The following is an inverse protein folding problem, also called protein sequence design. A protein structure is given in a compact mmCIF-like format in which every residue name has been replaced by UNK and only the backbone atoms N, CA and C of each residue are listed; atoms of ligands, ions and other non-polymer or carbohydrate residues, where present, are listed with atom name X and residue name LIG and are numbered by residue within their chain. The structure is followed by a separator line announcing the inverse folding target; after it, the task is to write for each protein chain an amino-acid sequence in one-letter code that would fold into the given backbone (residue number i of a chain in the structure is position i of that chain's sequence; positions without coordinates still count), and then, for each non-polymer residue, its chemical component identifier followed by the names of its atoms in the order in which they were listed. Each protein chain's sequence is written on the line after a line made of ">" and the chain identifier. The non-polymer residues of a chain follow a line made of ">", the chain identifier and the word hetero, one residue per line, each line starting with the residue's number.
data_IF_010331028936
#
_entry.id   IF_010331028936
#
_cell.length_a   1.000
_cell.length_b   1.000
_cell.length_c   1.000
_cell.angle_alpha   90.00
_cell.angle_beta   90.00
_cell.angle_gamma   90.00
#
_symmetry.space_group_name_H-M   'P 1'
#
loop_
_entity.id
_entity.type
_entity.pdbx_description
1 polymer ?
#
# COMPACT_ATOMS: atom_id res chain seq x y z
N UNK A 1 -1.34 -7.58 -16.31
CA UNK A 1 -0.91 -6.24 -16.13
C UNK A 1 -1.95 -5.54 -15.50
N UNK A 2 -1.72 -5.79 -13.96
CA UNK A 2 -2.50 -4.99 -12.94
C UNK A 2 -2.11 -3.57 -12.52
N UNK A 3 -2.50 -2.86 -13.12
CA UNK A 3 -2.78 -1.06 -12.54
C UNK A 3 -2.98 -1.45 -10.77
N UNK A 4 -2.57 -1.30 -10.08
CA UNK A 4 -3.46 -1.02 -8.76
C UNK A 4 -2.78 0.13 -8.45
N UNK A 5 -3.66 1.28 -8.54
CA UNK A 5 -4.06 2.66 -7.25
C UNK A 5 -5.16 1.98 -7.13
N UNK A 6 -5.81 1.65 -5.78
CA UNK A 6 -6.68 2.21 -5.19
C UNK A 6 -5.99 2.14 -3.77
N UNK A 7 -6.55 3.67 -3.38
CA UNK A 7 -6.07 3.76 -1.79
C UNK A 7 -6.91 2.95 -1.12
N UNK A 8 -7.18 1.59 -0.41
CA UNK A 8 -8.08 1.26 0.14
C UNK A 8 -7.62 1.40 2.00
N UNK A 9 -8.66 2.29 2.55
CA UNK A 9 -8.08 2.62 3.69
C UNK A 9 -8.64 1.12 4.76
N UNK A 10 -7.64 0.05 5.04
CA UNK A 10 -8.03 -1.20 5.80
C UNK A 10 -8.48 -0.36 7.37
N UNK A 11 -9.78 -0.06 7.77
CA UNK A 11 -10.12 0.12 9.33
C UNK A 11 -9.45 -0.46 9.91
N UNK A 12 -8.63 -0.34 10.66
CA UNK A 12 -7.62 -1.08 11.70
C UNK A 12 -8.64 -0.25 13.16
N UNK A 13 -9.95 -0.98 13.91
CA UNK A 13 -10.38 0.45 15.43
C UNK A 13 -9.43 -0.05 16.42
N UNK A 14 -8.15 -0.11 16.66
CA UNK A 14 -7.62 0.23 17.51
C UNK A 14 -6.03 0.98 17.53
N UNK A 15 -5.74 1.19 16.45
CA UNK A 15 -4.24 1.53 16.37
C UNK A 15 -4.31 3.03 16.02
N UNK A 16 -5.31 3.70 15.29
CA UNK A 16 -4.94 5.34 15.06
C UNK A 16 -6.29 6.00 16.28
N UNK A 17 -5.33 6.74 16.50
CA UNK A 17 -5.83 8.18 17.12
C UNK A 17 -6.07 9.15 16.02
N UNK A 18 -7.17 9.51 15.84
CA UNK A 18 -7.96 10.23 14.60
C UNK A 18 -7.13 11.81 15.28
N UNK A 19 -5.84 12.02 15.20
CA UNK A 19 -5.18 13.65 15.45
C UNK A 19 -4.92 14.20 14.38
N UNK A 20 -6.09 14.75 13.35
CA UNK A 20 -5.85 15.07 11.95
C UNK A 20 -4.69 16.55 12.02
N UNK A 21 -4.13 16.29 12.95
CA UNK A 21 -2.97 17.83 13.48
C UNK A 21 -1.92 17.52 13.94
N UNK A 22 -1.24 16.45 13.74
CA UNK A 22 0.13 16.27 13.69
C UNK A 22 0.13 15.36 12.15
N UNK A 23 1.12 16.26 11.24
CA UNK A 23 1.52 15.08 9.88
C UNK A 23 3.12 15.87 10.16
N UNK A 24 4.12 14.62 10.75
CA UNK A 24 5.15 14.83 10.73
C UNK A 24 6.20 14.95 8.97
N UNK A 25 6.78 15.57 9.20
CA UNK A 25 7.50 15.39 7.38
C UNK A 25 7.89 13.83 7.36
N UNK A 26 8.79 13.62 6.32
CA UNK A 26 8.99 12.03 6.18
C UNK A 26 10.50 12.05 6.46
N UNK A 27 11.13 13.15 7.19
CA UNK A 27 12.22 13.42 7.62
C UNK A 27 12.33 13.60 9.00
N UNK A 28 11.15 13.44 9.33
CA UNK A 28 10.76 13.56 11.23
C UNK A 28 10.52 12.26 11.80
N UNK A 29 9.90 11.51 10.47
CA UNK A 29 9.28 10.24 10.68
C UNK A 29 10.68 9.04 10.55
N UNK A 30 11.73 9.74 9.87
CA UNK A 30 12.99 8.63 9.53
C UNK A 30 13.38 8.63 10.84
N UNK A 31 13.33 10.01 11.75
CA UNK A 31 14.30 10.49 12.96
C UNK A 31 13.83 9.64 14.00
N UNK A 32 12.48 9.26 14.17
CA UNK A 32 11.56 8.36 15.31
C UNK A 32 12.32 7.34 15.78
N UNK A 33 12.54 7.26 17.10
CA UNK A 33 13.91 5.92 17.88
C UNK A 33 13.18 4.58 17.41
N UNK A 34 12.12 4.03 17.00
CA UNK A 34 11.40 2.99 16.31
C UNK A 34 12.56 2.86 15.21
N UNK A 35 13.24 3.93 14.52
CA UNK A 35 13.86 3.13 12.94
C UNK A 35 15.51 3.61 13.34
N UNK A 36 15.72 3.44 14.47
CA UNK A 36 17.55 3.92 15.01
C UNK A 36 18.08 2.90 14.65
N UNK A 37 17.73 2.20 14.68
CA UNK A 37 18.61 0.63 13.47
C UNK A 37 18.23 0.86 11.92
N UNK A 38 17.39 1.50 11.25
CA UNK A 38 17.65 1.69 9.99
C UNK A 38 18.14 2.99 9.35
N UNK A 39 18.98 2.52 8.49
CA UNK A 39 20.06 3.06 7.46
C UNK A 39 19.36 3.04 5.94
N UNK A 40 18.91 4.78 6.49
CA UNK A 40 17.94 4.79 5.08
C UNK A 40 18.47 5.24 3.50
N UNK A 41 20.09 5.41 3.91
CA UNK A 41 20.54 5.40 2.86
C UNK A 41 20.57 3.96 2.27
N UNK A 42 20.95 3.01 3.12
CA UNK A 42 21.53 1.66 2.64
C UNK A 42 19.80 0.94 1.86
N UNK A 43 18.60 1.37 2.57
CA UNK A 43 17.56 1.34 2.25
C UNK A 43 16.80 2.20 0.39
N UNK A 44 17.52 2.94 0.63
CA UNK A 44 17.45 3.78 -0.65
C UNK A 44 18.35 2.95 -1.99
N UNK A 45 19.10 2.66 -1.38
CA UNK A 45 20.14 2.25 -2.12
C UNK A 45 19.84 0.67 -2.69
N UNK A 46 18.83 -0.60 -1.77
CA UNK A 46 18.25 -1.17 -1.86
C UNK A 46 19.29 -2.29 -1.33
N UNK A 47 20.05 -2.01 -0.69
CA UNK A 47 21.74 -2.55 -0.15
C UNK A 47 21.02 -3.26 1.63
N UNK A 48 20.14 -2.88 2.29
CA UNK A 48 19.57 -3.62 3.68
C UNK A 48 18.62 -4.57 2.91
N UNK A 49 19.39 -5.83 3.65
CA UNK A 49 18.47 -7.16 3.21
C UNK A 49 17.41 -7.52 3.61
N UNK A 50 15.88 -7.21 3.23
CA UNK A 50 14.92 -7.20 3.98
C UNK A 50 14.77 -9.04 4.95
N UNK A 51 14.43 -8.48 5.80
CA UNK A 51 14.30 -9.68 6.92
C UNK A 51 12.88 -10.77 6.58
N UNK A 52 12.40 -10.57 5.32
CA UNK A 52 11.63 -12.02 4.95
C UNK A 52 11.49 -12.04 3.11
N UNK A 53 12.20 -12.82 3.07
CA UNK A 53 12.29 -13.04 1.34
C UNK A 53 10.99 -14.14 0.81
N UNK A 54 10.03 -13.81 0.05
CA UNK A 54 8.42 -14.70 -0.27
C UNK A 54 9.83 -15.78 -0.60
N UNK A 55 8.90 -16.92 -0.43
CA UNK A 55 9.44 -18.20 -1.25
C UNK A 55 9.08 -17.98 -2.74
N UNK A 56 9.79 -18.90 -3.70
CA UNK A 56 9.35 -18.88 -4.95
C UNK A 56 8.17 -19.89 -5.55
N UNK A 57 7.40 -19.30 -5.72
CA UNK A 57 6.06 -19.53 -6.91
C UNK A 57 4.94 -19.71 -5.93
N UNK A 58 4.96 -18.99 -4.45
CA UNK A 58 3.92 -18.88 -3.72
C UNK A 58 2.89 -17.30 -4.21
N UNK A 59 1.68 -17.70 -4.25
CA UNK A 59 0.85 -16.56 -4.89
C UNK A 59 0.12 -15.93 -3.31
N UNK A 60 0.62 -14.65 -2.85
CA UNK A 60 0.64 -13.97 -1.72
C UNK A 60 -0.85 -13.14 -1.68
N UNK A 61 -1.55 -13.50 -2.95
CA UNK A 61 -2.94 -12.89 -2.86
C UNK A 61 -3.93 -14.14 -3.01
N UNK A 62 -5.27 -13.66 -2.97
CA UNK A 62 -6.38 -14.47 -3.35
C UNK A 62 -6.46 -14.94 -4.93
N UNK A 63 -7.13 -16.21 -5.00
CA UNK A 63 -7.26 -16.54 -6.47
C UNK A 63 -8.07 -15.40 -7.20
N UNK A 64 -8.25 -15.18 -8.66
CA UNK A 64 -9.34 -14.69 -9.54
C UNK A 64 -10.74 -14.99 -9.18
N UNK A 65 -10.53 -16.16 -8.63
CA UNK A 65 -11.89 -17.38 -8.79
C UNK A 65 -12.31 -16.74 -7.15
N UNK A 66 -11.31 -16.27 -6.41
CA UNK A 66 -12.08 -15.96 -4.88
C UNK A 66 -12.56 -14.87 -4.27
N UNK A 67 -12.28 -13.66 -5.29
CA UNK A 67 -12.07 -12.10 -5.25
C UNK A 67 -13.34 -11.18 -5.88
N UNK A 68 -14.20 -12.62 -6.09
CA UNK A 68 -15.92 -12.15 -6.89
C UNK A 68 -15.45 -11.40 -7.85
N UNK A 69 -16.68 -11.18 -8.71
CA UNK A 69 -16.98 -10.45 -10.21
C UNK A 69 -17.29 -8.83 -9.71
N UNK A 70 -17.10 -8.01 -10.50
CA UNK A 70 -17.51 -6.79 -10.75
C UNK A 70 -19.34 -7.13 -10.88
N UNK A 71 -20.25 -6.28 -10.40
CA UNK A 71 -21.58 -5.84 -10.94
C UNK A 71 -21.69 -4.88 -12.33
N UNK A 72 -22.21 -5.92 -13.38
CA UNK A 72 -21.68 -5.15 -14.89
C UNK A 72 -23.09 -3.95 -14.43
N UNK A 73 -24.20 -4.05 -14.02
CA UNK A 73 -25.28 -3.12 -13.32
C UNK A 73 -24.78 -1.84 -12.62
N UNK A 74 -23.76 -1.93 -11.95
CA UNK A 74 -23.15 -1.03 -11.57
C UNK A 74 -21.98 0.25 -12.19
N UNK A 75 -21.53 -0.62 -13.96
CA UNK A 75 -21.30 0.05 -14.55
C UNK A 75 -21.68 0.35 -15.80
N UNK A 76 -22.76 0.52 -15.57
CA UNK A 76 -24.00 0.90 -17.02
C UNK A 76 -24.07 2.48 -16.75
N UNK A 77 -23.81 3.00 -17.80
CA UNK A 77 -23.34 4.63 -18.05
C UNK A 77 -22.75 5.71 -17.89
N UNK A 78 -21.37 4.87 -17.77
CA UNK A 78 -20.22 5.22 -16.95
C UNK A 78 -19.76 5.67 -18.86
N UNK A 79 -19.54 6.65 -19.01
CA UNK A 79 -18.40 7.66 -20.28
C UNK A 79 -17.21 7.52 -19.85
N UNK A 80 -16.19 6.82 -21.15
CA UNK A 80 -14.61 7.11 -21.07
C UNK A 80 -14.81 8.33 -22.02
N UNK A 81 -14.39 9.64 -20.69
CA UNK A 81 -14.13 10.67 -21.25
C UNK A 81 -12.52 10.70 -22.16
N UNK A 82 -12.23 10.90 -23.19
CA UNK A 82 -10.84 10.78 -23.70
C UNK A 82 -10.40 12.64 -22.87
N UNK A 83 -9.72 12.56 -21.95
CA UNK A 83 -8.52 13.96 -21.76
C UNK A 83 -7.42 14.12 -23.14
N UNK A 84 -8.20 15.24 -23.62
CA UNK A 84 -7.13 15.94 -24.58
C UNK A 84 -6.05 16.29 -23.57
#
# INVERSE_FOLDING_TARGET
>A
MCIIRSYSTFYFPSLFKFRQSINFSPSEVKEHPFFREVDWQTVYLRRMTPPLIPPRGEVNAADAFDIGNFDDDEVKGVKVSKRQ
#
